data_IF_649465354907
#
_entry.id   IF_649465354907
#
_cell.length_a   1.000
_cell.length_b   1.000
_cell.length_c   1.000
_cell.angle_alpha   90.00
_cell.angle_beta   90.00
_cell.angle_gamma   90.00
#
_symmetry.space_group_name_H-M   'P 1'
#
loop_
_entity.id
_entity.type
_entity.pdbx_description
1 polymer ?
#
# COMPACT_ATOMS: atom_id res chain seq x y z
N UNK A 1 9.61 21.82 36.63
CA UNK A 1 10.47 20.86 35.99
C UNK A 1 9.86 20.02 34.26
N UNK A 2 10.10 20.49 33.11
CA UNK A 2 9.43 20.39 32.29
C UNK A 2 10.55 18.74 31.53
N UNK A 3 9.34 17.62 31.14
CA UNK A 3 9.65 16.36 30.63
C UNK A 3 9.56 17.15 29.27
N UNK A 4 10.82 17.21 28.55
CA UNK A 4 11.29 17.09 27.29
C UNK A 4 10.86 15.94 26.69
N UNK A 5 9.64 15.32 26.27
CA UNK A 5 9.59 14.31 25.67
C UNK A 5 10.18 14.58 24.11
N UNK A 6 11.47 13.92 24.02
CA UNK A 6 12.30 13.65 22.97
C UNK A 6 11.94 12.51 21.92
N UNK A 7 11.53 12.34 21.20
CA UNK A 7 11.36 11.16 20.29
C UNK A 7 12.68 10.39 20.06
N UNK A 8 12.78 9.44 20.23
CA UNK A 8 13.96 8.71 19.97
C UNK A 8 14.20 8.46 17.94
N UNK A 9 15.10 9.13 17.25
CA UNK A 9 14.95 9.03 15.86
C UNK A 9 14.85 7.57 15.95
N UNK A 10 13.45 6.87 15.38
CA UNK A 10 13.27 5.32 14.80
C UNK A 10 14.07 5.27 13.82
N UNK A 11 14.37 3.84 13.98
CA UNK A 11 15.60 3.02 13.08
C UNK A 11 14.96 2.62 11.33
N UNK A 12 13.96 2.95 11.80
CA UNK A 12 13.42 2.44 10.32
C UNK A 12 12.57 1.43 10.02
N UNK A 13 12.29 1.13 9.46
CA UNK A 13 10.97 -0.30 9.51
C UNK A 13 12.68 -1.49 9.72
N UNK A 14 12.41 -2.38 10.44
CA UNK A 14 13.04 -3.29 10.87
C UNK A 14 12.36 -4.81 9.74
N UNK A 15 13.29 -5.49 9.51
CA UNK A 15 13.23 -7.04 9.09
C UNK A 15 13.62 -6.72 7.10
N UNK A 16 13.54 -8.18 6.85
CA UNK A 16 13.61 -7.60 5.26
C UNK A 16 12.88 -6.97 4.43
N UNK A 17 11.37 -7.26 4.68
CA UNK A 17 10.59 -6.53 4.01
C UNK A 17 10.36 -4.82 4.37
N UNK A 18 10.44 -4.61 5.43
CA UNK A 18 10.58 -3.18 6.16
C UNK A 18 11.74 -2.30 5.37
N UNK A 19 13.01 -3.11 5.30
CA UNK A 19 14.14 -2.49 4.68
C UNK A 19 13.81 -2.63 2.78
N UNK A 20 12.81 -3.26 2.03
CA UNK A 20 12.49 -2.67 0.77
C UNK A 20 11.85 -1.51 0.50
N UNK A 21 11.01 -1.34 2.12
CA UNK A 21 9.98 -0.23 1.53
C UNK A 21 10.41 1.37 1.38
N UNK A 22 11.86 1.27 1.89
CA UNK A 22 11.97 2.49 1.33
C UNK A 22 12.73 2.75 0.03
N UNK A 23 13.40 1.32 -0.51
CA UNK A 23 13.87 1.33 -2.20
C UNK A 23 12.58 1.13 -3.22
N UNK A 24 11.24 0.80 -2.71
CA UNK A 24 10.32 0.28 -3.47
C UNK A 24 9.93 1.21 -5.08
N UNK A 25 10.87 2.03 -4.81
CA UNK A 25 10.73 3.29 -5.85
C UNK A 25 11.41 2.37 -7.26
N UNK A 26 12.69 1.75 -6.37
CA UNK A 26 13.66 1.05 -7.64
C UNK A 26 13.64 0.27 -8.68
N UNK A 27 12.44 -0.56 -8.19
CA UNK A 27 12.41 -1.90 -8.33
C UNK A 27 11.74 -2.33 -9.95
N UNK A 28 11.77 -2.88 -10.71
CA UNK A 28 11.01 -3.58 -12.01
C UNK A 28 9.51 -3.44 -11.75
N UNK A 29 8.80 -3.56 -12.17
CA UNK A 29 7.02 -3.55 -12.00
C UNK A 29 7.59 -5.62 -12.72
N UNK A 30 6.98 -6.18 -11.94
CA UNK A 30 6.36 -7.55 -12.33
C UNK A 30 5.08 -7.76 -12.52
N UNK A 31 4.86 -8.12 -13.98
CA UNK A 31 4.44 -7.97 -15.04
C UNK A 31 3.32 -9.52 -14.86
N UNK A 32 3.42 -10.74 -14.01
CA UNK A 32 3.13 -11.64 -13.68
C UNK A 32 2.78 -11.94 -12.20
N UNK A 33 2.80 -10.42 -11.36
CA UNK A 33 1.80 -11.08 -10.15
C UNK A 33 1.01 -11.22 -9.71
N UNK A 34 0.57 -12.05 -8.66
CA UNK A 34 -0.21 -12.96 -8.23
C UNK A 34 -1.81 -12.23 -8.02
N UNK A 35 -2.52 -12.05 -8.81
CA UNK A 35 -3.23 -11.26 -8.48
C UNK A 35 -4.27 -11.89 -6.88
N UNK A 36 -5.00 -10.68 -5.56
CA UNK A 36 -5.23 -10.73 -4.75
C UNK A 36 -6.91 -10.41 -4.32
N UNK A 37 -7.83 -11.79 -4.35
CA UNK A 37 -8.66 -11.16 -4.23
C UNK A 37 -9.83 -12.30 -3.21
N UNK A 38 -9.23 -11.61 -1.84
CA UNK A 38 -9.23 -12.01 -0.35
C UNK A 38 -10.93 -11.04 -0.16
N UNK A 39 -11.37 -11.53 1.06
CA UNK A 39 -12.29 -10.23 1.41
C UNK A 39 -13.40 -9.71 0.76
N UNK A 40 -14.68 -8.95 1.35
CA UNK A 40 -15.59 -7.94 0.17
C UNK A 40 -15.26 -7.13 -0.74
N UNK A 41 -15.96 -7.09 -1.64
CA UNK A 41 -15.56 -6.50 -2.76
C UNK A 41 -15.37 -4.63 -2.30
N UNK A 42 -14.38 -4.28 -3.08
CA UNK A 42 -14.03 -2.98 -2.89
C UNK A 42 -15.11 -2.27 -3.43
N UNK A 43 -15.42 -0.95 -2.67
CA UNK A 43 -16.57 -0.43 -3.14
C UNK A 43 -16.04 0.63 -4.29
N UNK A 44 -17.37 0.79 -5.15
CA UNK A 44 -16.47 1.93 -6.74
C UNK A 44 -16.79 3.08 -6.15
N UNK A 45 -15.85 3.61 -6.36
CA UNK A 45 -16.07 5.24 -5.89
C UNK A 45 -16.52 5.73 -7.28
N UNK A 46 -18.02 6.59 -7.10
CA UNK A 46 -17.90 7.73 -8.00
C UNK A 46 -16.77 8.41 -8.93
N UNK A 47 -16.47 8.90 -10.03
CA UNK A 47 -15.02 9.51 -10.31
C UNK A 47 -15.13 11.00 -9.17
N UNK A 48 -16.05 11.90 -9.08
CA UNK A 48 -16.18 12.97 -8.55
C UNK A 48 -15.43 12.67 -6.95
N UNK A 49 -15.54 11.30 -6.43
CA UNK A 49 -14.84 11.69 -5.19
C UNK A 49 -13.80 10.96 -5.55
N UNK A 50 -13.45 10.19 -6.42
CA UNK A 50 -11.78 9.81 -6.56
C UNK A 50 -11.25 11.01 -6.98
N UNK A 51 -11.84 12.24 -7.25
CA UNK A 51 -10.65 13.63 -8.00
C UNK A 51 -11.02 14.10 -6.50
N UNK A 52 -11.38 13.99 -5.40
CA UNK A 52 -11.93 15.01 -4.11
C UNK A 52 -10.24 13.87 -3.24
N UNK A 53 -10.23 13.02 -3.68
CA UNK A 53 -9.28 12.51 -2.42
C UNK A 53 -7.69 12.71 -2.28
N UNK A 54 -6.70 12.76 -1.53
CA UNK A 54 -5.77 13.11 -1.61
C UNK A 54 -5.06 12.39 -2.75
N UNK A 55 -3.86 12.67 -2.88
CA UNK A 55 -2.78 11.49 -3.21
C UNK A 55 -2.53 10.13 -3.37
N UNK A 56 -2.42 10.69 -1.88
CA UNK A 56 -2.41 8.92 -1.85
C UNK A 56 -3.53 7.98 -1.10
N UNK A 57 -4.34 8.59 -1.13
CA UNK A 57 -5.69 7.70 -1.13
C UNK A 57 -6.14 7.54 -2.26
N UNK A 58 -6.21 8.40 -3.05
CA UNK A 58 -6.32 7.87 -4.96
C UNK A 58 -5.52 7.21 -5.67
N UNK A 59 -4.36 6.84 -4.85
CA UNK A 59 -3.02 6.35 -5.19
C UNK A 59 -3.29 4.63 -4.66
N UNK A 60 -3.43 4.84 -3.16
CA UNK A 60 -4.07 3.71 -2.64
C UNK A 60 -5.32 2.71 -3.29
N UNK A 61 -6.33 3.66 -3.41
CA UNK A 61 -7.90 2.99 -4.32
C UNK A 61 -7.05 2.54 -5.30
N UNK A 62 -6.37 3.02 -6.24
CA UNK A 62 -6.24 2.61 -7.56
C UNK A 62 -5.35 1.47 -7.68
N UNK A 63 -4.18 1.10 -6.63
CA UNK A 63 -3.54 -0.10 -6.29
C UNK A 63 -3.97 -0.98 -5.87
N UNK A 64 -5.22 -0.79 -5.16
CA UNK A 64 -5.84 -2.12 -4.86
C UNK A 64 -6.78 -2.91 -6.07
N UNK A 65 -7.69 -1.88 -6.57
CA UNK A 65 -8.29 -2.51 -7.95
C UNK A 65 -7.13 -3.10 -8.42
N UNK A 66 -5.65 -2.83 -9.07
CA UNK A 66 -5.04 -3.21 -9.74
C UNK A 66 -4.48 -4.22 -9.37
N UNK A 67 -4.33 -4.87 -7.89
CA UNK A 67 -3.88 -6.21 -7.27
C UNK A 67 -5.05 -7.19 -7.29
N UNK A 68 -6.26 -6.89 -7.57
CA UNK A 68 -7.50 -7.51 -7.09
C UNK A 68 -7.78 -7.71 -8.35
N UNK A 69 -7.51 -7.38 -9.24
CA UNK A 69 -7.67 -7.55 -11.08
C UNK A 69 -6.82 -8.07 -11.84
N UNK A 70 -5.56 -8.44 -10.95
CA UNK A 70 -4.29 -8.81 -11.60
C UNK A 70 -3.34 -8.12 -12.56
N UNK A 71 -4.11 -6.55 -12.98
CA UNK A 71 -3.80 -5.55 -13.79
C UNK A 71 -3.28 -4.49 -12.96
N UNK A 72 -1.80 -4.48 -13.56
CA UNK A 72 -0.93 -3.11 -13.24
C UNK A 72 -1.32 -1.87 -14.46
N UNK A 73 -2.08 -0.67 -14.28
CA UNK A 73 -2.04 0.11 -14.88
C UNK A 73 -0.76 1.22 -15.27
N UNK A 74 -0.32 1.47 -16.41
CA UNK A 74 0.86 2.04 -16.89
C UNK A 74 1.21 2.94 -16.10
N UNK A 75 0.27 4.23 -15.95
CA UNK A 75 0.44 5.53 -15.36
C UNK A 75 0.57 5.46 -13.45
N UNK A 76 0.10 4.11 -13.43
CA UNK A 76 -0.12 3.79 -11.82
C UNK A 76 1.46 3.49 -11.23
N UNK A 77 2.29 2.68 -12.40
CA UNK A 77 3.67 1.96 -12.19
C UNK A 77 4.71 3.53 -12.15
N UNK A 78 3.76 4.47 -13.04
CA UNK A 78 4.77 5.52 -12.85
C UNK A 78 4.71 6.58 -12.43
N UNK A 79 3.53 6.72 -11.49
CA UNK A 79 3.13 7.80 -10.11
C UNK A 79 4.71 7.18 -9.31
N UNK A 80 4.99 8.37 -8.69
CA UNK A 80 5.76 8.94 -7.42
C UNK A 80 5.47 8.43 -6.26
N UNK A 81 5.39 7.25 -5.88
CA UNK A 81 5.13 6.92 -4.43
C UNK A 81 5.77 8.01 -3.12
N UNK A 82 4.90 8.72 -2.47
CA UNK A 82 5.44 9.79 -1.52
C UNK A 82 6.39 8.93 -0.42
N UNK A 83 7.75 9.09 -0.24
CA UNK A 83 8.23 8.86 0.54
C UNK A 83 7.93 8.24 2.03
N UNK A 84 7.84 7.36 2.69
CA UNK A 84 7.49 6.26 3.78
C UNK A 84 7.83 7.14 4.75
N UNK A 85 6.68 8.11 5.05
CA UNK A 85 6.17 8.60 6.62
C UNK A 85 5.47 7.90 7.97
N UNK A 86 6.43 7.03 8.64
CA UNK A 86 6.19 6.05 10.06
C UNK A 86 4.77 6.43 10.53
N UNK A 87 4.45 7.55 10.63
CA UNK A 87 3.09 7.91 11.23
C UNK A 87 2.36 8.00 10.98
N UNK A 88 2.22 7.14 9.40
CA UNK A 88 1.28 7.35 8.34
C UNK A 88 0.97 5.92 8.01
N UNK A 89 -0.07 4.89 8.53
CA UNK A 89 -0.04 3.60 7.89
C UNK A 89 -0.88 3.46 6.44
N UNK A 90 -1.50 4.48 5.95
CA UNK A 90 -1.72 4.67 4.26
C UNK A 90 -0.39 4.19 3.84
N UNK A 91 0.29 5.54 3.90
CA UNK A 91 1.58 5.52 3.34
C UNK A 91 2.21 3.91 3.14
N UNK A 92 2.50 3.60 4.17
CA UNK A 92 3.28 2.30 4.48
C UNK A 92 2.11 0.94 3.82
N UNK A 93 0.74 1.44 3.73
CA UNK A 93 0.17 0.25 2.93
C UNK A 93 0.67 0.38 1.84
N UNK A 94 -0.03 1.30 1.41
CA UNK A 94 0.29 1.35 -0.31
C UNK A 94 1.74 0.80 -0.67
N UNK A 95 3.14 1.35 -0.45
CA UNK A 95 4.12 1.09 -0.24
C UNK A 95 4.41 -0.44 -0.52
N UNK A 96 3.56 -1.54 0.41
CA UNK A 96 3.62 -2.85 0.72
C UNK A 96 2.56 -3.65 -0.51
N UNK A 97 1.92 -2.62 -1.28
CA UNK A 97 0.93 -3.21 -2.29
C UNK A 97 1.94 -3.38 -3.35
N UNK A 98 2.72 -1.82 -3.25
CA UNK A 98 3.86 -1.45 -4.18
C UNK A 98 4.39 -2.56 -4.33
N UNK A 99 5.03 -2.90 -3.47
CA UNK A 99 5.81 -4.36 -3.48
C UNK A 99 6.05 -5.59 -3.90
N UNK A 100 4.45 -5.52 -3.58
CA UNK A 100 3.84 -6.95 -4.39
C UNK A 100 3.80 -7.09 -5.85
N UNK A 101 3.38 -6.20 -6.45
CA UNK A 101 3.45 -5.74 -7.92
C UNK A 101 4.96 -5.44 -8.19
N UNK A 102 5.78 -5.24 -7.68
CA UNK A 102 7.55 -5.15 -8.27
C UNK A 102 8.46 -6.98 -7.90
N UNK A 103 9.45 -6.53 -8.68
CA UNK A 103 10.43 -7.73 -8.81
C UNK A 103 11.43 -7.26 -7.37
N UNK A 104 10.68 -7.75 -6.44
CA UNK A 104 11.16 -7.42 -5.15
C UNK A 104 12.05 -8.70 -4.52
N UNK A 105 12.14 -9.65 -5.12
CA UNK A 105 13.32 -10.62 -4.65
C UNK A 105 13.32 -11.74 -3.81
N UNK A 106 11.91 -11.37 -2.51
CA UNK A 106 11.55 -11.98 -1.58
C UNK A 106 11.07 -13.48 -1.60
N UNK A 107 11.79 -13.97 -1.15
CA UNK A 107 11.10 -16.02 -1.36
C UNK A 107 11.17 -16.38 0.49
N UNK A 108 10.28 -17.82 0.54
CA UNK A 108 10.21 -18.35 1.41
C UNK A 108 9.31 -17.52 2.39
N UNK A 109 9.71 -17.61 3.36
CA UNK A 109 9.54 -16.77 5.00
C UNK A 109 8.99 -15.39 4.72
N UNK A 110 9.77 -15.02 4.29
CA UNK A 110 9.28 -13.29 3.62
C UNK A 110 8.74 -13.12 2.55
N UNK A 111 8.81 -13.89 1.67
CA UNK A 111 6.80 -13.45 0.80
C UNK A 111 6.01 -14.15 1.43
N UNK A 112 5.92 -15.27 2.08
CA UNK A 112 4.61 -15.57 2.86
C UNK A 112 4.08 -14.45 3.75
N UNK A 113 5.07 -13.83 4.80
CA UNK A 113 4.82 -12.86 5.36
C UNK A 113 4.18 -11.60 4.56
N UNK A 114 4.95 -11.17 3.66
CA UNK A 114 4.08 -10.14 2.82
C UNK A 114 2.96 -10.58 1.90
N UNK A 115 2.86 -11.89 1.54
CA UNK A 115 1.32 -12.18 0.97
C UNK A 115 0.32 -11.86 1.93
N UNK A 116 0.70 -12.28 3.09
CA UNK A 116 -0.54 -12.07 4.59
C UNK A 116 -0.39 -10.86 4.97
N UNK A 117 0.27 -9.63 4.67
CA UNK A 117 0.07 -8.39 4.84
C UNK A 117 -0.67 -7.98 4.05
N UNK A 118 -0.79 -8.27 2.66
CA UNK A 118 -0.88 -7.43 1.95
C UNK A 118 -2.52 -8.40 1.36
N UNK A 119 -3.02 -9.74 1.75
CA UNK A 119 -4.08 -9.88 2.24
C UNK A 119 -4.88 -9.30 3.07
N UNK A 120 -4.31 -9.17 4.11
CA UNK A 120 -5.03 -8.19 5.31
C UNK A 120 -5.43 -7.06 4.64
N UNK A 121 -4.37 -6.20 3.99
CA UNK A 121 -4.54 -4.76 3.38
C UNK A 121 -6.21 -4.62 2.58
N UNK A 122 -5.94 -5.82 1.63
CA UNK A 122 -6.88 -6.05 0.46
C UNK A 122 -8.36 -6.26 1.19
N UNK A 123 -8.38 -7.31 2.03
CA UNK A 123 -9.22 -8.15 2.37
C UNK A 123 -9.84 -7.21 3.79
N UNK A 124 -9.38 -6.41 4.32
CA UNK A 124 -9.68 -5.97 5.34
C UNK A 124 -10.18 -4.15 5.46
N UNK A 125 -8.89 -4.38 5.27
CA UNK A 125 -7.97 -2.54 5.62
C UNK A 125 -8.94 -1.72 4.89
N UNK A 126 -8.44 -1.87 3.29
CA UNK A 126 -9.04 -1.00 2.57
C UNK A 126 -10.32 -0.91 2.33
N UNK A 127 -11.18 -1.93 2.26
CA UNK A 127 -12.71 -2.39 2.25
C UNK A 127 -13.19 -1.16 3.31
N UNK A 128 -12.65 -1.80 4.57
CA UNK A 128 -13.11 -0.83 6.15
C UNK A 128 -12.91 0.74 5.80
N UNK A 129 -11.78 0.86 5.39
CA UNK A 129 -11.28 2.44 4.87
C UNK A 129 -12.23 2.96 3.57
N UNK A 130 -12.35 2.86 2.72
CA UNK A 130 -12.62 3.51 1.58
C UNK A 130 -14.71 3.05 1.80
N UNK A 131 -15.09 1.97 2.62
CA UNK A 131 -16.70 2.30 3.37
C UNK A 131 -16.95 3.51 4.05
N UNK A 132 -16.13 3.17 5.30
CA UNK A 132 -16.21 4.48 6.00
C UNK A 132 -15.66 6.05 5.07
N UNK A 133 -15.00 6.12 4.18
CA UNK A 133 -15.14 7.38 3.18
C UNK A 133 -16.21 7.59 2.77
N UNK A 134 -16.73 7.11 1.75
CA UNK A 134 -18.34 6.75 1.30
C UNK A 134 -18.86 7.30 2.36
N UNK A 135 -19.06 7.02 3.43
CA UNK A 135 -20.57 7.42 4.01
C UNK A 135 -20.01 8.76 4.47
N UNK A 136 -18.99 9.09 4.76
CA UNK A 136 -18.74 10.87 5.14
C UNK A 136 -17.92 11.79 4.34
N UNK A 137 -18.19 11.85 3.16
CA UNK A 137 -17.95 12.63 2.05
C UNK A 137 -19.17 13.16 0.93
#
# INVERSE_FOLDING_TARGET
>A
MALVCQTKKYPGHGGPIGKLLDSATDFEINSNFIRISVGPPLIKLPDKVIQDLSTDQRYGYKIVCAVRDGVLPAGLALSEIRPVNHSRWLTTANRLLMLWVLKHGLKGKNLKNLHFIVEFIIGVYCPCWFNVKVKHS
#
